data_IF_295917812210
#
_entry.id   IF_295917812210
#
_cell.length_a   1.000
_cell.length_b   1.000
_cell.length_c   1.000
_cell.angle_alpha   90.00
_cell.angle_beta   90.00
_cell.angle_gamma   90.00
#
_symmetry.space_group_name_H-M   'P 1'
#
loop_
_entity.id
_entity.type
_entity.pdbx_description
1 polymer ?
#
# COMPACT_ATOMS: atom_id res chain seq x y z
N UNK A 1 -12.02 -10.91 -17.71
CA UNK A 1 -11.93 -11.32 -16.13
C UNK A 1 -11.44 -13.22 -15.91
N UNK A 2 -9.91 -12.92 -15.53
CA UNK A 2 -9.48 -13.91 -15.38
C UNK A 2 -8.00 -13.41 -14.77
N UNK A 3 -7.78 -12.41 -14.73
CA UNK A 3 -6.49 -11.93 -14.42
C UNK A 3 -5.83 -12.43 -12.74
N UNK A 4 -6.96 -11.74 -12.13
CA UNK A 4 -6.96 -11.59 -10.80
C UNK A 4 -7.57 -12.98 -9.94
N UNK A 5 -7.94 -14.01 -10.37
CA UNK A 5 -8.05 -15.51 -9.51
C UNK A 5 -6.55 -16.10 -9.37
N UNK A 6 -6.10 -15.83 -10.64
CA UNK A 6 -4.78 -16.87 -11.11
C UNK A 6 -3.44 -16.33 -9.98
N UNK A 7 -3.63 -14.91 -10.35
CA UNK A 7 -2.65 -14.52 -9.45
C UNK A 7 -2.91 -14.81 -7.70
N UNK A 8 -3.80 -15.22 -7.04
CA UNK A 8 -4.34 -15.37 -5.46
C UNK A 8 -3.41 -17.07 -5.75
N UNK A 9 -4.13 -17.63 -6.65
CA UNK A 9 -3.82 -19.30 -6.41
C UNK A 9 -2.76 -19.65 -6.49
N UNK A 10 -1.42 -18.59 -7.53
CA UNK A 10 0.05 -18.85 -7.47
C UNK A 10 0.60 -18.28 -6.30
N UNK A 11 0.51 -17.14 -5.66
CA UNK A 11 0.60 -16.46 -4.55
C UNK A 11 0.36 -17.54 -3.24
N UNK A 12 -0.46 -18.03 -3.50
CA UNK A 12 -0.93 -19.30 -1.94
C UNK A 12 -0.23 -20.84 -2.14
N UNK A 13 -0.15 -21.61 -3.80
CA UNK A 13 0.38 -22.08 -3.38
C UNK A 13 2.07 -22.07 -3.28
N UNK A 14 2.60 -20.33 -3.94
CA UNK A 14 4.05 -20.39 -3.72
C UNK A 14 4.48 -20.44 -2.06
N UNK A 15 3.75 -19.96 -1.44
CA UNK A 15 3.75 -19.73 -0.07
C UNK A 15 3.62 -21.31 0.43
N UNK A 16 3.05 -22.19 0.00
CA UNK A 16 2.75 -24.10 0.81
C UNK A 16 3.65 -23.94 0.17
N UNK A 17 4.74 -23.70 -1.01
CA UNK A 17 6.23 -24.24 -1.29
C UNK A 17 7.26 -24.10 -0.10
N UNK A 18 6.80 -22.76 0.95
CA UNK A 18 7.56 -22.02 1.88
C UNK A 18 8.37 -21.45 0.88
N UNK A 19 7.81 -20.54 0.42
CA UNK A 19 8.56 -18.91 -0.40
C UNK A 19 8.29 -18.37 0.24
N UNK A 20 9.87 -17.41 0.78
CA UNK A 20 9.88 -16.74 2.09
C UNK A 20 8.62 -15.36 1.33
N UNK A 21 8.45 -14.25 2.15
CA UNK A 21 7.49 -13.33 2.06
C UNK A 21 9.10 -12.75 1.46
N UNK A 22 8.51 -12.04 -0.07
CA UNK A 22 9.48 -10.99 -0.54
C UNK A 22 9.18 -9.74 0.15
N UNK A 23 9.88 -8.74 0.52
CA UNK A 23 9.91 -7.56 1.22
C UNK A 23 8.77 -6.62 0.31
N UNK A 24 9.17 -6.96 -1.20
CA UNK A 24 8.14 -6.42 -2.25
C UNK A 24 7.03 -6.42 -2.64
N UNK A 25 6.10 -7.89 -1.55
CA UNK A 25 5.37 -8.66 -2.32
C UNK A 25 3.61 -7.43 -1.56
N UNK A 26 4.01 -6.98 -0.32
CA UNK A 26 3.02 -5.90 0.16
C UNK A 26 2.91 -4.72 -0.32
N UNK A 27 4.33 -4.73 -0.88
CA UNK A 27 4.31 -3.04 -1.90
C UNK A 27 4.26 -3.03 -3.06
N UNK A 28 4.36 -4.25 -3.63
CA UNK A 28 3.73 -4.40 -5.12
C UNK A 28 2.19 -4.69 -5.58
N UNK A 29 1.77 -5.28 -4.22
CA UNK A 29 0.37 -5.30 -4.12
C UNK A 29 -0.73 -3.84 -3.91
N UNK A 30 0.34 -3.00 -3.10
CA UNK A 30 -0.54 -1.93 -2.38
C UNK A 30 -0.40 -1.25 -3.99
N UNK A 31 0.72 -0.95 -4.50
CA UNK A 31 0.73 0.02 -5.64
C UNK A 31 0.59 -0.46 -6.80
N UNK A 32 -0.30 -2.11 -6.85
CA UNK A 32 -1.50 -2.17 -8.01
C UNK A 32 -3.12 -2.05 -7.41
N UNK A 33 -3.27 -1.30 -5.53
CA UNK A 33 -4.48 -1.40 -5.38
C UNK A 33 -5.50 -2.75 -5.09
N UNK A 34 -4.35 -3.81 -5.00
CA UNK A 34 -4.88 -5.33 -4.68
C UNK A 34 -5.20 -5.58 -3.27
N UNK A 35 -6.23 -4.98 -2.61
CA UNK A 35 -6.58 -4.81 -0.98
C UNK A 35 -6.70 -6.20 -0.78
N UNK A 36 -6.88 -7.18 -1.33
CA UNK A 36 -7.64 -8.73 -1.69
C UNK A 36 -6.06 -9.29 -0.74
N UNK A 37 -4.80 -9.29 -2.29
CA UNK A 37 -3.50 -10.03 -1.67
C UNK A 37 -2.86 -9.46 -0.33
N UNK A 38 -3.25 -7.75 0.38
CA UNK A 38 -2.52 -7.56 1.41
C UNK A 38 -3.23 -8.25 2.37
N UNK A 39 -4.12 -8.24 1.98
CA UNK A 39 -5.11 -9.02 3.18
C UNK A 39 -5.09 -10.31 3.92
N UNK A 40 -4.67 -11.04 2.77
CA UNK A 40 -4.22 -12.24 2.33
C UNK A 40 -3.05 -12.31 3.53
N UNK A 41 -1.78 -11.82 2.99
CA UNK A 41 -0.35 -11.27 3.13
C UNK A 41 -0.45 -11.15 4.62
N UNK A 42 -1.40 -10.84 5.14
CA UNK A 42 -1.50 -9.77 6.72
C UNK A 42 -2.11 -10.97 7.33
N UNK A 43 -2.85 -11.61 6.91
CA UNK A 43 -3.44 -12.86 7.49
C UNK A 43 -2.54 -13.47 7.98
N UNK A 44 -1.58 -14.04 6.78
CA UNK A 44 -0.32 -15.57 6.95
C UNK A 44 0.99 -14.61 7.51
N UNK A 45 1.02 -13.03 8.37
CA UNK A 45 1.97 -12.50 8.89
C UNK A 45 2.95 -12.03 8.27
N UNK A 46 2.44 -11.48 7.15
CA UNK A 46 3.82 -10.97 5.41
C UNK A 46 4.38 -10.13 6.73
N UNK A 47 5.23 -9.74 6.46
CA UNK A 47 6.34 -8.06 6.81
C UNK A 47 5.20 -7.56 5.99
N UNK A 48 5.40 -5.98 6.64
CA UNK A 48 4.88 -4.71 5.90
C UNK A 48 5.58 -3.45 6.32
N UNK A 49 5.98 -2.78 5.84
CA UNK A 49 7.14 -1.23 6.12
C UNK A 49 6.12 -0.26 5.62
N UNK A 50 6.11 1.00 6.22
CA UNK A 50 5.79 2.06 5.50
C UNK A 50 6.01 2.51 3.82
N UNK A 51 6.95 1.92 3.62
CA UNK A 51 6.68 1.63 1.57
C UNK A 51 5.35 1.13 1.35
N UNK A 52 5.27 -0.07 1.85
CA UNK A 52 3.76 -0.41 1.29
C UNK A 52 2.70 0.72 1.32
N UNK A 53 2.68 1.42 2.70
CA UNK A 53 1.48 2.65 2.57
C UNK A 53 1.95 3.48 1.57
N UNK A 54 3.99 4.19 1.08
CA UNK A 54 4.20 4.87 -0.27
C UNK A 54 3.90 4.43 -1.59
N UNK A 55 3.54 2.94 -1.65
CA UNK A 55 3.36 2.52 -2.95
C UNK A 55 1.61 2.83 -3.14
N UNK A 56 0.80 2.30 -2.22
CA UNK A 56 -0.33 2.62 -2.69
C UNK A 56 -0.50 4.42 -2.48
N UNK A 57 -0.09 5.16 -1.93
CA UNK A 57 -0.38 6.02 -2.02
C UNK A 57 0.12 6.86 -4.01
N UNK A 58 0.94 6.46 -4.36
CA UNK A 58 2.02 6.15 -5.16
C UNK A 58 1.43 6.12 -6.76
N UNK A 59 0.00 5.09 -6.56
CA UNK A 59 -0.97 4.64 -7.12
C UNK A 59 -2.06 5.03 -7.30
N UNK A 60 -1.82 6.06 -6.25
CA UNK A 60 -3.57 6.25 -5.89
C UNK A 60 -4.48 5.72 -5.21
N UNK A 61 -3.86 4.84 -4.56
CA UNK A 61 -4.90 3.90 -3.95
C UNK A 61 -5.77 3.97 -2.81
N UNK A 62 -6.38 4.79 -2.51
CA UNK A 62 -7.01 5.31 -1.32
C UNK A 62 -7.91 4.12 -0.57
N UNK A 63 -8.26 2.87 -0.99
CA UNK A 63 -8.97 2.35 -0.34
C UNK A 63 -7.69 1.26 -0.01
N UNK A 64 -6.60 0.80 0.28
CA UNK A 64 -5.38 0.50 0.54
C UNK A 64 -4.80 1.21 1.38
N UNK A 65 -4.79 2.28 1.60
CA UNK A 65 -4.34 3.46 2.29
C UNK A 65 -5.55 3.28 3.76
N UNK A 66 -6.65 3.27 3.21
CA UNK A 66 -7.70 3.20 4.21
C UNK A 66 -7.64 2.01 5.29
N UNK A 67 -7.48 0.95 4.55
CA UNK A 67 -7.06 -0.42 5.21
C UNK A 67 -5.74 -0.71 6.04
N UNK A 68 -5.04 0.28 5.33
CA UNK A 68 -3.33 -0.20 5.93
C UNK A 68 -3.81 0.61 7.40
N UNK A 69 -4.14 1.78 7.19
CA UNK A 69 -4.81 2.65 8.18
C UNK A 69 -5.74 2.35 8.95
N UNK A 70 -6.52 1.49 9.15
CA UNK A 70 -7.21 0.63 10.47
C UNK A 70 -6.43 -0.63 10.94
N UNK A 71 -5.19 -0.99 10.15
CA UNK A 71 -4.45 -2.12 10.12
C UNK A 71 -3.12 -1.87 10.74
N UNK A 72 -3.43 -0.03 11.56
CA UNK A 72 -2.08 0.34 11.86
C UNK A 72 -0.84 0.08 11.22
N UNK A 73 -0.70 0.33 9.78
CA UNK A 73 0.45 0.50 9.64
C UNK A 73 1.38 1.32 9.05
N UNK A 74 2.30 1.56 9.51
CA UNK A 74 3.51 2.39 9.68
C UNK A 74 2.79 3.24 8.17
N UNK A 75 3.10 4.69 8.28
CA UNK A 75 3.42 5.37 7.07
C UNK A 75 4.15 6.65 7.32
N UNK A 76 4.90 6.96 6.62
CA UNK A 76 5.77 8.09 6.76
C UNK A 76 5.33 9.02 5.46
N UNK A 77 6.08 10.67 6.19
CA UNK A 77 6.25 11.56 5.48
C UNK A 77 5.82 11.61 3.85
N UNK A 78 7.00 10.66 3.23
CA UNK A 78 6.90 9.66 2.13
C UNK A 78 5.92 9.41 1.18
N UNK A 79 4.50 8.89 2.13
CA UNK A 79 3.17 8.70 1.76
C UNK A 79 2.37 10.03 1.04
N UNK A 80 2.82 11.04 2.03
CA UNK A 80 1.84 12.14 1.17
C UNK A 80 3.02 12.68 0.34
N UNK A 81 4.66 12.60 0.29
CA UNK A 81 5.04 13.05 -1.02
C UNK A 81 5.01 12.41 -2.62
N UNK A 82 4.62 10.77 -2.31
CA UNK A 82 4.62 10.16 -3.41
C UNK A 82 2.69 9.92 -4.10
N UNK A 83 1.39 10.72 -3.01
CA UNK A 83 0.75 11.05 -3.56
C UNK A 83 0.43 12.56 -3.88
N UNK A 84 1.78 13.08 -3.61
CA UNK A 84 1.70 14.15 -4.36
C UNK A 84 2.63 14.95 -5.43
N UNK A 85 3.44 13.59 -5.87
CA UNK A 85 4.13 13.87 -6.94
C UNK A 85 3.11 12.71 -7.98
N UNK A 86 2.67 12.05 -7.11
CA UNK A 86 1.18 10.99 -8.44
C UNK A 86 0.34 12.25 -9.02
N UNK A 87 0.05 13.28 -8.46
CA UNK A 87 -1.26 13.73 -8.62
C UNK A 87 -2.34 13.66 -7.92
N UNK A 88 -2.40 12.28 -6.47
CA UNK A 88 -3.30 11.22 -6.48
C UNK A 88 -3.84 12.75 -5.22
N UNK A 89 -4.58 14.40 -5.45
CA UNK A 89 -5.48 15.09 -4.39
C UNK A 89 -6.31 14.55 -3.86
N UNK A 90 -7.23 13.35 -4.53
CA UNK A 90 -7.49 12.47 -3.28
C UNK A 90 -7.21 11.85 -2.03
N UNK A 91 -6.27 11.20 -2.19
CA UNK A 91 -5.24 10.56 -1.15
C UNK A 91 -4.61 11.37 -0.45
N UNK A 92 -4.41 12.56 -1.12
CA UNK A 92 -3.43 13.87 0.19
C UNK A 92 -4.63 14.10 0.92
N UNK A 93 -6.12 14.49 0.48
CA UNK A 93 -6.86 15.52 0.80
C UNK A 93 -6.99 14.60 2.01
N UNK A 94 -7.53 13.06 2.44
CA UNK A 94 -8.03 11.80 3.11
C UNK A 94 -6.62 11.38 4.20
N UNK A 95 -5.11 11.89 3.43
CA UNK A 95 -4.04 11.93 4.32
C UNK A 95 -4.03 12.67 5.54
N UNK A 96 -4.47 14.05 5.00
CA UNK A 96 -4.48 14.90 5.95
C UNK A 96 -5.60 15.22 6.57
N UNK A 97 -6.68 14.14 6.34
CA UNK A 97 -8.16 14.68 7.61
C UNK A 97 -7.27 13.33 8.56
N UNK A 98 -6.42 12.59 8.30
CA UNK A 98 -6.05 11.19 9.19
C UNK A 98 -4.74 11.87 9.98
N UNK A 99 -3.80 12.90 9.57
CA UNK A 99 -3.16 13.39 10.63
C UNK A 99 -1.75 12.93 9.98
N UNK A 100 -1.63 12.18 9.08
CA UNK A 100 -0.44 11.87 8.69
C UNK A 100 0.63 13.11 8.77
N UNK A 101 2.23 12.51 8.68
CA UNK A 101 3.20 13.25 9.41
C UNK A 101 3.72 13.89 8.08
N UNK A 102 3.71 15.75 8.02
CA UNK A 102 3.95 15.77 6.77
C UNK A 102 5.34 16.41 6.83
N UNK A 103 6.66 16.57 5.41
CA UNK A 103 6.79 17.88 5.77
C UNK A 103 6.97 19.19 4.49
N UNK A 104 7.84 19.89 5.08
CA UNK A 104 7.47 21.17 4.25
C UNK A 104 7.43 21.55 2.79
N UNK A 105 8.44 20.38 2.12
CA UNK A 105 8.56 19.74 0.78
C UNK A 105 6.98 19.45 0.74
N UNK A 106 6.19 19.15 0.86
CA UNK A 106 4.66 18.86 0.42
C UNK A 106 3.92 20.16 -0.04
N UNK A 107 4.05 21.26 0.52
CA UNK A 107 3.58 22.86 0.36
C UNK A 107 3.84 23.11 -1.25
N UNK A 108 4.96 22.48 -1.43
CA UNK A 108 5.71 23.05 -3.13
C UNK A 108 4.80 22.28 -3.71
N UNK A 109 4.50 21.62 -3.74
CA UNK A 109 3.69 20.41 -5.11
C UNK A 109 2.59 19.61 -4.61
N UNK A 110 1.47 21.40 -4.27
CA UNK A 110 0.17 21.03 -4.51
C UNK A 110 -0.11 22.20 -5.26
#
# INVERSE_FOLDING_TARGET
MAAQGGHMELLQWAREQGAPWSEGTCAGAAGRGDLRILQWAREEGAPWDDTTCSKAADGGHLEVLKWAKEQAAPWDEHTCSRAAAGGHFGVLKWAREQGAPWDEETCSSA
#
